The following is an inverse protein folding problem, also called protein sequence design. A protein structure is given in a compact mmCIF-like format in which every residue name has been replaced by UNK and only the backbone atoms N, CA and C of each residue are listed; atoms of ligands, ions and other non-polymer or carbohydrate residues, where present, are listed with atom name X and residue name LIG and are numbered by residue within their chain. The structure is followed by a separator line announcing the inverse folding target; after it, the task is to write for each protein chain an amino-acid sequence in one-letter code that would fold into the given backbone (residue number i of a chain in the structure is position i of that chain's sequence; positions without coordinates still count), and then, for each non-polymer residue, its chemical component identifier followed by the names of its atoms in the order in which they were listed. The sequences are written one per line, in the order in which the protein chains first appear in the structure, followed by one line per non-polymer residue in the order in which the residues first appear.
data_IF_490634346206
#
_entry.id   IF_490634346206
#
_cell.length_a   1.000
_cell.length_b   1.000
_cell.length_c   1.000
_cell.angle_alpha   90.00
_cell.angle_beta   90.00
_cell.angle_gamma   90.00
#
_symmetry.space_group_name_H-M   'P 1'
#
loop_
_entity.id
_entity.type
_entity.pdbx_description
1 polymer ?
#
# COMPACT_ATOMS: atom_id res chain seq x y z
N UNK A 1 -16.05 -35.10 -38.30
CA UNK A 1 -14.88 -34.10 -37.88
C UNK A 1 -16.20 -32.99 -37.63
N UNK A 2 -16.33 -32.30 -36.20
CA UNK A 2 -17.03 -31.06 -35.69
C UNK A 2 -16.27 -30.68 -34.66
N UNK A 3 -14.85 -31.61 -34.14
CA UNK A 3 -14.78 -31.17 -32.71
C UNK A 3 -13.03 -30.35 -32.42
N UNK A 4 -12.83 -30.08 -33.63
CA UNK A 4 -11.52 -29.68 -33.89
C UNK A 4 -11.65 -27.92 -34.40
N UNK A 5 -12.99 -27.40 -34.49
CA UNK A 5 -12.93 -26.11 -34.68
C UNK A 5 -13.36 -25.15 -33.42
N UNK A 6 -13.92 -25.87 -32.29
CA UNK A 6 -13.93 -25.25 -31.23
C UNK A 6 -12.44 -25.00 -30.38
N UNK A 7 -11.68 -26.04 -29.83
CA UNK A 7 -10.81 -25.39 -29.64
C UNK A 7 -9.28 -24.39 -30.35
N UNK A 8 -9.38 -24.75 -31.41
CA UNK A 8 -8.54 -23.24 -32.31
C UNK A 8 -9.35 -21.43 -32.27
N UNK A 9 -10.64 -21.67 -31.80
CA UNK A 9 -11.40 -20.60 -31.63
C UNK A 9 -10.69 -20.27 -29.95
N UNK A 10 -11.14 -21.11 -28.97
CA UNK A 10 -10.49 -20.87 -27.29
C UNK A 10 -8.64 -20.69 -27.77
N UNK A 11 -8.10 -21.22 -28.66
CA UNK A 11 -6.93 -20.52 -28.23
C UNK A 11 -6.68 -19.35 -28.54
N UNK A 12 -7.25 -19.06 -30.12
CA UNK A 12 -6.78 -18.00 -30.64
C UNK A 12 -7.71 -16.74 -29.81
N UNK A 13 -8.37 -16.68 -28.76
CA UNK A 13 -9.04 -15.57 -28.29
C UNK A 13 -8.06 -15.61 -27.46
N UNK A 14 -7.81 -16.49 -26.38
CA UNK A 14 -6.84 -16.75 -25.39
C UNK A 14 -5.32 -16.38 -25.58
N UNK A 15 -4.65 -16.19 -26.84
CA UNK A 15 -3.75 -15.22 -27.29
C UNK A 15 -3.67 -13.94 -27.71
N UNK A 16 -5.08 -13.47 -28.30
CA UNK A 16 -5.30 -12.29 -28.51
C UNK A 16 -5.65 -11.33 -27.37
N UNK A 17 -6.33 -12.24 -26.29
CA UNK A 17 -5.88 -11.31 -25.03
C UNK A 17 -5.17 -11.08 -24.06
N UNK A 18 -4.10 -12.46 -24.38
CA UNK A 18 -2.73 -12.32 -23.84
C UNK A 18 -1.88 -11.16 -24.42
N UNK A 19 -1.85 -11.38 -25.96
CA UNK A 19 -1.28 -10.42 -26.30
C UNK A 19 -1.57 -8.65 -26.14
N UNK A 20 -2.49 -8.09 -26.18
CA UNK A 20 -2.88 -6.86 -25.56
C UNK A 20 -2.49 -6.85 -24.47
N UNK A 21 -2.40 -7.22 -23.76
CA UNK A 21 -2.60 -7.14 -22.04
C UNK A 21 -1.06 -6.98 -21.97
N UNK A 22 -0.32 -8.04 -22.43
CA UNK A 22 1.43 -8.28 -23.02
C UNK A 22 1.68 -7.04 -23.72
N UNK A 23 1.25 -6.55 -24.59
CA UNK A 23 2.11 -5.25 -25.64
C UNK A 23 1.53 -4.13 -24.43
N UNK A 24 0.76 -4.03 -23.79
CA UNK A 24 0.80 -2.77 -22.94
C UNK A 24 1.80 -2.63 -21.98
N UNK A 25 1.82 -3.79 -21.14
CA UNK A 25 3.04 -3.86 -20.55
C UNK A 25 4.33 -3.56 -20.94
N UNK A 26 4.99 -3.87 -22.05
CA UNK A 26 6.00 -3.27 -22.89
C UNK A 26 6.06 -2.81 -23.90
N UNK A 27 4.86 -1.39 -23.30
CA UNK A 27 4.83 -0.18 -24.27
C UNK A 27 6.80 0.69 -23.79
N UNK A 28 7.41 0.87 -24.48
CA UNK A 28 8.85 1.84 -24.32
C UNK A 28 8.37 3.13 -25.08
N UNK A 29 7.07 3.51 -24.95
CA UNK A 29 7.15 5.18 -24.57
C UNK A 29 8.10 5.77 -23.74
N UNK A 30 8.80 6.45 -23.50
CA UNK A 30 9.62 7.46 -23.30
C UNK A 30 8.58 8.31 -21.98
N UNK A 31 8.74 7.79 -20.41
CA UNK A 31 8.15 8.63 -19.63
C UNK A 31 9.63 9.53 -19.23
N UNK A 32 9.71 11.14 -19.51
CA UNK A 32 10.46 11.65 -19.42
C UNK A 32 10.49 13.10 -18.64
N UNK A 33 11.25 13.01 -17.34
CA UNK A 33 11.13 14.25 -16.53
C UNK A 33 12.13 14.77 -17.14
N UNK A 34 11.73 16.28 -17.07
CA UNK A 34 12.88 17.87 -17.61
C UNK A 34 12.57 18.26 -16.31
N UNK A 35 13.59 19.36 -16.78
CA UNK A 35 13.74 20.21 -15.63
C UNK A 35 12.37 21.31 -15.44
N UNK A 36 12.23 21.64 -16.46
CA UNK A 36 10.81 22.38 -16.60
C UNK A 36 9.17 22.11 -17.03
N UNK A 37 9.34 20.14 -17.53
CA UNK A 37 7.97 20.25 -18.27
C UNK A 37 8.03 18.33 -17.66
N UNK A 38 7.21 17.27 -18.05
CA UNK A 38 7.26 16.33 -18.39
C UNK A 38 6.57 15.84 -19.36
N UNK A 39 7.04 14.74 -20.27
CA UNK A 39 6.18 14.00 -21.51
C UNK A 39 6.29 12.27 -21.09
N UNK A 40 4.92 11.95 -21.57
CA UNK A 40 4.56 10.87 -21.20
C UNK A 40 3.99 9.95 -22.47
N UNK A 41 4.29 10.38 -23.57
CA UNK A 41 3.31 9.75 -24.51
C UNK A 41 1.96 9.75 -24.84
N UNK A 42 1.61 10.13 -23.72
CA UNK A 42 -0.26 10.27 -23.98
C UNK A 42 -0.41 11.96 -23.52
N UNK A 43 0.96 12.60 -23.18
CA UNK A 43 0.32 13.97 -22.51
C UNK A 43 1.65 14.77 -22.53
N UNK A 44 1.72 16.03 -22.35
CA UNK A 44 3.01 16.76 -21.89
C UNK A 44 3.00 18.11 -21.10
N UNK A 45 3.08 18.50 -20.14
CA UNK A 45 3.04 19.57 -19.67
C UNK A 45 4.10 19.98 -19.04
N UNK A 46 4.24 21.67 -18.94
CA UNK A 46 5.26 22.40 -18.56
C UNK A 46 5.42 22.71 -16.66
N UNK A 47 5.84 22.98 -16.35
CA UNK A 47 6.26 24.26 -14.87
C UNK A 47 5.08 25.28 -15.15
N UNK A 48 4.77 25.95 -15.83
CA UNK A 48 3.86 27.23 -15.78
C UNK A 48 2.61 26.76 -16.00
N UNK A 49 2.06 25.08 -16.73
CA UNK A 49 0.78 24.86 -16.69
C UNK A 49 0.50 24.58 -15.49
N UNK A 50 0.95 24.09 -14.50
CA UNK A 50 0.71 23.92 -13.14
C UNK A 50 0.36 24.80 -12.43
N UNK A 51 -0.91 24.31 -11.26
CA UNK A 51 -1.08 25.81 -10.99
C UNK A 51 -0.19 26.35 -9.59
N UNK A 52 -0.29 27.41 -9.30
CA UNK A 52 0.45 28.81 -8.36
C UNK A 52 -0.15 27.84 -7.16
N UNK A 53 0.25 27.43 -6.09
CA UNK A 53 -0.10 27.11 -4.76
C UNK A 53 0.61 27.85 -3.73
N UNK A 54 0.09 27.98 -2.53
CA UNK A 54 0.62 28.68 -1.72
C UNK A 54 0.60 27.75 -0.36
N UNK A 55 1.44 26.63 0.32
CA UNK A 55 1.26 25.99 1.50
C UNK A 55 1.41 26.96 2.15
N UNK A 56 1.10 26.63 3.82
CA UNK A 56 1.28 26.83 5.14
C UNK A 56 2.67 26.74 5.04
N UNK A 57 2.75 25.12 5.03
CA UNK A 57 4.10 24.66 5.43
C UNK A 57 5.20 25.04 4.94
N UNK A 58 6.46 25.88 5.38
CA UNK A 58 7.95 26.45 5.11
C UNK A 58 8.92 25.36 4.53
N UNK A 59 8.42 24.49 5.08
CA UNK A 59 9.56 23.64 4.48
C UNK A 59 9.69 23.37 2.68
N UNK A 60 11.20 23.73 2.30
CA UNK A 60 11.63 24.41 1.06
C UNK A 60 12.43 23.35 0.47
N UNK A 61 12.30 22.91 -0.76
CA UNK A 61 13.49 22.16 -1.52
C UNK A 61 14.74 23.05 -1.62
N UNK A 62 15.86 22.13 -1.51
CA UNK A 62 17.27 22.90 -1.67
C UNK A 62 17.59 23.63 -2.83
N UNK A 63 18.61 24.83 -2.95
CA UNK A 63 18.29 25.39 -4.50
C UNK A 63 18.50 24.64 -5.86
N UNK A 64 19.26 23.15 -5.77
CA UNK A 64 19.35 22.36 -7.25
C UNK A 64 18.41 21.61 -7.23
N UNK A 65 17.39 21.46 -6.28
CA UNK A 65 16.08 20.87 -7.04
C UNK A 65 15.78 22.01 -8.50
N UNK A 66 14.99 21.36 -9.40
CA UNK A 66 14.64 21.83 -10.58
C UNK A 66 13.19 22.58 -10.59
N UNK A 67 12.85 23.47 -11.47
CA UNK A 67 12.05 23.91 -11.28
C UNK A 67 10.46 23.47 -11.24
N UNK A 68 10.36 22.85 -12.07
CA UNK A 68 9.55 21.31 -11.88
C UNK A 68 9.31 20.91 -10.62
N UNK A 69 10.50 20.50 -10.14
CA UNK A 69 10.24 19.77 -8.91
C UNK A 69 10.01 20.52 -7.96
N UNK A 70 10.42 21.86 -7.96
CA UNK A 70 10.03 23.06 -6.67
C UNK A 70 8.57 23.13 -6.53
N UNK A 71 7.81 23.10 -8.32
CA UNK A 71 6.12 23.41 -8.07
C UNK A 71 5.59 22.22 -7.82
N UNK A 72 5.76 20.98 -7.80
CA UNK A 72 5.12 20.18 -7.51
C UNK A 72 5.44 20.12 -6.18
N UNK A 73 6.35 19.59 -5.49
CA UNK A 73 6.88 20.10 -3.56
C UNK A 73 5.53 20.78 -3.59
N UNK A 74 5.84 21.99 -3.44
CA UNK A 74 4.84 23.04 -3.04
C UNK A 74 3.07 22.76 -3.07
N UNK A 75 2.97 21.76 -5.15
CA UNK A 75 1.72 21.27 -4.89
C UNK A 75 1.02 20.06 -3.80
N UNK A 76 2.49 19.13 -3.03
CA UNK A 76 2.34 17.91 -2.27
C UNK A 76 1.90 18.12 -1.03
N UNK A 77 2.57 19.72 -0.82
CA UNK A 77 2.48 20.40 0.38
C UNK A 77 1.13 20.78 0.61
N UNK A 78 0.48 21.55 -0.21
CA UNK A 78 -0.84 21.81 -0.53
C UNK A 78 -1.84 20.59 -0.73
N UNK A 79 -1.51 19.91 -1.23
CA UNK A 79 -2.86 18.77 -1.44
C UNK A 79 -2.82 17.77 -0.04
N UNK A 80 -1.28 18.18 0.70
CA UNK A 80 -1.38 17.26 2.35
C UNK A 80 -2.22 18.50 3.00
N UNK A 81 -1.90 19.35 3.05
CA UNK A 81 -2.63 20.30 3.77
C UNK A 81 -4.41 20.42 3.38
N UNK A 82 -4.78 20.01 2.39
CA UNK A 82 -5.83 20.06 2.04
C UNK A 82 -7.10 18.72 2.91
N UNK A 83 -6.13 17.56 2.95
CA UNK A 83 -6.13 16.62 3.62
C UNK A 83 -6.35 16.85 4.95
N UNK A 84 -5.98 17.66 5.72
CA UNK A 84 -6.01 18.23 7.17
C UNK A 84 -6.71 18.89 7.67
N UNK A 85 -7.87 17.41 8.32
CA UNK A 85 -9.48 17.90 8.41
C UNK A 85 -9.42 17.49 10.29
N UNK A 86 -10.48 19.23 10.75
CA UNK A 86 -10.37 19.09 11.78
C UNK A 86 -12.18 18.57 12.13
N UNK A 87 -12.37 18.01 13.16
CA UNK A 87 -13.87 17.65 12.94
C UNK A 87 -14.25 17.03 15.03
N UNK A 88 -15.21 16.68 15.21
CA UNK A 88 -15.31 16.08 16.42
C UNK A 88 -14.52 15.06 16.91
N UNK A 89 -13.68 13.81 15.41
CA UNK A 89 -13.17 12.99 16.51
C UNK A 89 -11.96 13.65 16.43
N UNK A 90 -11.51 14.94 16.37
CA UNK A 90 -10.11 15.77 15.96
C UNK A 90 -9.22 16.11 14.79
N UNK A 91 -7.92 16.54 15.07
CA UNK A 91 -7.42 16.61 13.82
C UNK A 91 -6.84 15.55 12.93
N UNK A 92 -6.63 14.83 11.81
CA UNK A 92 -6.08 14.18 11.49
C UNK A 92 -6.18 14.39 9.74
N UNK A 93 -5.78 13.92 9.12
CA UNK A 93 -5.15 13.53 7.46
C UNK A 93 -6.41 12.60 6.76
N UNK A 94 -7.09 13.43 6.11
CA UNK A 94 -8.06 12.79 5.22
C UNK A 94 -7.54 12.24 3.94
N UNK A 95 -7.84 10.77 2.98
CA UNK A 95 -6.90 10.11 2.13
C UNK A 95 -7.16 10.78 1.25
N UNK A 96 -7.44 11.84 0.48
CA UNK A 96 -8.05 12.37 -0.56
C UNK A 96 -9.08 13.17 -0.16
N UNK A 97 -9.49 14.05 -1.81
CA UNK A 97 -10.18 15.16 -1.64
C UNK A 97 -11.50 14.50 -1.83
N UNK A 98 -11.48 13.15 -2.39
CA UNK A 98 -12.94 12.38 -2.29
C UNK A 98 -13.41 11.92 -0.54
N UNK A 99 -12.32 11.78 0.30
CA UNK A 99 -12.47 11.19 0.87
C UNK A 99 -12.57 12.26 2.54
N UNK A 100 -12.67 13.00 2.59
CA UNK A 100 -12.36 14.15 3.55
C UNK A 100 -13.36 13.66 5.16
N UNK A 101 -14.54 12.89 4.74
CA UNK A 101 -15.57 12.78 5.41
C UNK A 101 -15.63 11.47 6.85
N UNK A 102 -14.18 10.81 6.04
CA UNK A 102 -13.83 9.30 6.64
C UNK A 102 -12.00 9.07 7.49
N UNK A 103 -11.94 8.68 8.35
CA UNK A 103 -10.61 8.23 8.90
C UNK A 103 -10.06 6.70 8.07
N UNK A 104 -9.39 7.13 7.15
CA UNK A 104 -8.94 5.59 6.78
C UNK A 104 -7.55 5.77 7.66
N UNK A 105 -7.22 4.57 8.23
CA UNK A 105 -6.22 4.19 9.09
C UNK A 105 -4.87 3.42 8.40
N UNK A 106 -5.43 3.06 6.95
CA UNK A 106 -4.18 2.68 5.74
C UNK A 106 -3.56 3.21 5.13
N UNK A 107 -4.45 4.57 4.77
CA UNK A 107 -3.90 5.66 4.12
C UNK A 107 -3.29 6.66 4.66
N UNK A 108 -3.54 7.15 5.66
CA UNK A 108 -2.36 8.07 6.79
C UNK A 108 -1.21 7.17 7.27
N UNK A 109 -1.39 5.86 7.21
CA UNK A 109 -0.28 4.98 7.88
C UNK A 109 0.70 5.04 6.69
N UNK A 110 0.19 4.33 5.48
CA UNK A 110 0.90 4.67 4.45
C UNK A 110 1.87 5.75 4.05
N UNK A 111 1.11 7.14 4.25
CA UNK A 111 1.30 7.93 3.63
C UNK A 111 2.72 8.96 4.60
N UNK A 112 2.05 8.20 5.71
CA UNK A 112 3.43 8.52 7.33
C UNK A 112 4.32 7.99 7.16
N UNK A 113 4.58 6.94 6.48
CA UNK A 113 6.02 5.89 6.63
C UNK A 113 6.51 6.43 4.86
N UNK A 114 5.59 6.84 4.08
CA UNK A 114 6.08 7.60 2.57
C UNK A 114 6.91 8.48 2.59
N UNK A 115 6.29 9.58 3.61
CA UNK A 115 6.80 11.08 4.29
C UNK A 115 6.15 12.16 5.29
N UNK A 116 5.52 12.09 5.40
CA UNK A 116 4.62 12.92 6.25
C UNK A 116 5.33 12.39 7.62
N UNK A 117 5.71 11.46 8.05
CA UNK A 117 6.06 10.92 9.97
C UNK A 117 7.34 12.13 9.10
N UNK A 118 8.53 12.74 8.57
CA UNK A 118 9.58 13.22 8.14
C UNK A 118 8.92 15.03 8.43
N UNK A 119 7.90 15.31 7.71
CA UNK A 119 7.58 16.59 7.05
C UNK A 119 6.23 17.15 8.43
N UNK A 120 5.47 16.39 8.68
CA UNK A 120 4.45 17.16 9.80
C UNK A 120 4.16 15.76 10.87
N UNK A 121 5.40 15.41 11.52
CA UNK A 121 5.22 14.60 12.77
C UNK A 121 4.70 15.06 13.38
N UNK A 122 3.84 16.46 13.98
CA UNK A 122 3.02 16.70 15.18
C UNK A 122 1.24 16.39 14.92
N UNK A 123 1.18 16.87 13.26
CA UNK A 123 -0.07 16.64 12.69
C UNK A 123 -0.24 14.72 12.36
N UNK A 124 0.71 14.05 12.45
CA UNK A 124 0.99 12.71 12.00
C UNK A 124 0.98 11.78 13.36
N UNK A 125 1.14 12.25 14.43
CA UNK A 125 0.99 11.86 15.91
C UNK A 125 -0.40 11.45 16.29
N UNK A 126 -1.03 13.34 15.83
CA UNK A 126 -2.23 13.93 16.05
C UNK A 126 -3.19 12.43 14.95
N UNK A 127 -2.79 12.31 13.81
CA UNK A 127 -3.68 11.10 12.85
C UNK A 127 -3.66 10.09 13.86
N UNK A 128 -2.64 9.59 14.50
CA UNK A 128 -2.48 8.21 14.70
C UNK A 128 -3.13 8.34 15.48
N UNK A 129 -3.03 8.86 16.74
CA UNK A 129 -4.07 8.85 18.01
C UNK A 129 -5.70 8.89 17.53
N UNK A 130 -6.39 10.03 16.77
CA UNK A 130 -7.30 9.91 16.19
C UNK A 130 -7.55 8.21 15.99
N UNK A 131 -7.29 8.03 14.53
CA UNK A 131 -7.41 6.64 14.27
C UNK A 131 -7.66 5.31 15.51
N UNK A 132 -7.50 5.89 16.85
CA UNK A 132 -7.41 4.40 18.12
C UNK A 132 -8.66 5.23 18.45
N UNK A 133 -9.17 6.41 18.80
CA UNK A 133 -10.19 6.72 19.44
C UNK A 133 -11.39 6.82 18.22
N UNK A 134 -11.17 6.91 17.57
CA UNK A 134 -12.84 6.37 16.61
C UNK A 134 -12.57 4.89 16.71
N UNK A 135 -12.17 3.87 16.42
CA UNK A 135 -12.44 2.78 16.69
C UNK A 135 -12.89 2.45 18.14
N UNK A 136 -12.29 3.01 19.26
CA UNK A 136 -12.51 2.94 20.63
C UNK A 136 -14.49 3.70 20.55
N UNK A 137 -14.85 4.84 20.09
CA UNK A 137 -15.74 5.52 20.10
C UNK A 137 -16.58 5.27 18.98
N UNK A 138 -16.79 3.73 18.11
CA UNK A 138 -17.44 3.62 16.99
C UNK A 138 -17.58 2.42 17.84
N UNK A 139 -17.50 1.81 18.81
CA UNK A 139 -17.58 0.44 19.49
C UNK A 139 -17.52 -0.39 19.32
N UNK A 140 -15.66 -0.84 18.88
CA UNK A 140 -15.52 -1.90 18.46
C UNK A 140 -15.07 -2.54 19.72
N UNK A 141 -16.12 -3.31 20.66
CA UNK A 141 -16.02 -3.87 21.91
C UNK A 141 -16.07 -4.95 21.70
N UNK A 142 -16.57 -5.57 20.85
CA UNK A 142 -15.78 -7.11 20.73
C UNK A 142 -14.49 -7.54 19.83
N UNK A 143 -14.15 -8.08 20.38
CA UNK A 143 -12.27 -8.82 19.63
C UNK A 143 -12.74 -9.60 18.62
N UNK A 144 -12.09 -9.81 18.12
CA UNK A 144 -11.94 -10.81 16.60
C UNK A 144 -11.69 -12.12 17.38
N UNK A 145 -10.81 -12.41 18.76
CA UNK A 145 -11.11 -13.83 19.12
C UNK A 145 -12.73 -14.08 19.70
N UNK A 146 -13.24 -12.92 20.41
CA UNK A 146 -14.76 -13.39 20.78
C UNK A 146 -15.84 -13.48 20.03
N UNK A 147 -15.52 -12.96 18.63
CA UNK A 147 -16.15 -13.28 17.33
C UNK A 147 -16.12 -14.49 16.66
N UNK A 148 -14.57 -15.12 16.62
CA UNK A 148 -14.43 -15.94 16.48
C UNK A 148 -15.24 -17.56 17.30
N UNK A 149 -15.07 -17.06 18.15
CA UNK A 149 -15.27 -17.93 19.52
C UNK A 149 -16.84 -18.41 19.81
N UNK A 150 -17.42 -17.48 19.67
CA UNK A 150 -19.08 -17.37 19.12
C UNK A 150 -19.49 -17.88 17.59
N UNK A 151 -18.45 -18.05 16.52
CA UNK A 151 -19.17 -18.45 15.45
C UNK A 151 -18.54 -20.20 15.79
N UNK A 152 -17.53 -20.38 16.50
CA UNK A 152 -16.96 -21.87 16.98
C UNK A 152 -17.52 -22.94 15.51
N UNK A 153 -16.43 -22.53 14.52
CA UNK A 153 -16.37 -22.95 13.54
C UNK A 153 -14.73 -23.07 12.84
N UNK A 154 -14.53 -24.50 12.22
CA UNK A 154 -13.22 -24.20 11.72
C UNK A 154 -13.51 -23.34 10.32
N UNK A 155 -12.41 -22.80 10.17
CA UNK A 155 -11.88 -21.97 9.08
C UNK A 155 -13.13 -22.39 7.50
N UNK A 156 -12.57 -23.59 7.36
CA UNK A 156 -13.27 -23.80 6.55
C UNK A 156 -14.66 -23.89 5.98
N UNK A 157 -15.73 -24.37 7.20
CA UNK A 157 -16.92 -24.09 7.72
C UNK A 157 -17.48 -22.38 7.65
N UNK A 158 -16.57 -21.57 7.69
CA UNK A 158 -17.08 -20.05 7.56
C UNK A 158 -17.67 -19.70 6.25
N UNK A 159 -18.83 -19.10 6.18
CA UNK A 159 -19.45 -18.89 5.29
C UNK A 159 -20.30 -17.02 5.34
N UNK A 160 -20.35 -16.97 4.08
CA UNK A 160 -20.95 -15.29 3.95
C UNK A 160 -21.71 -14.89 5.07
N UNK A 161 -22.82 -15.47 5.56
CA UNK A 161 -23.44 -15.25 6.39
C UNK A 161 -23.23 -15.18 8.12
N UNK A 162 -21.94 -16.36 8.32
CA UNK A 162 -21.16 -16.00 9.42
C UNK A 162 -19.86 -14.53 9.93
N UNK A 163 -19.66 -14.42 8.03
CA UNK A 163 -19.12 -13.27 7.94
C UNK A 163 -19.76 -11.72 8.13
N UNK A 164 -21.32 -11.92 7.81
CA UNK A 164 -21.81 -10.84 7.98
C UNK A 164 -22.10 -10.65 9.99
N UNK A 165 -22.30 -11.69 10.16
CA UNK A 165 -22.77 -11.82 11.64
C UNK A 165 -21.68 -10.64 12.44
N UNK A 166 -20.15 -11.11 11.64
CA UNK A 166 -19.08 -10.58 11.98
C UNK A 166 -19.08 -8.98 12.00
N UNK A 167 -19.44 -8.65 10.71
CA UNK A 167 -19.28 -7.23 10.46
C UNK A 167 -20.34 -6.64 11.08
N UNK A 168 -21.55 -6.93 11.58
CA UNK A 168 -22.38 -6.34 12.35
C UNK A 168 -21.71 -5.34 13.59
N UNK A 169 -20.53 -6.11 14.53
CA UNK A 169 -19.74 -5.91 15.52
C UNK A 169 -18.95 -4.59 14.96
N UNK A 170 -18.59 -4.24 13.84
CA UNK A 170 -18.01 -3.42 12.78
C UNK A 170 -16.84 -3.06 12.84
N UNK A 171 -15.94 -4.39 12.93
CA UNK A 171 -14.23 -3.88 12.99
C UNK A 171 -13.81 -4.14 11.48
N UNK A 172 -13.56 -3.20 10.90
CA UNK A 172 -12.48 -2.77 10.19
C UNK A 172 -11.22 -3.84 9.97
N UNK A 173 -11.03 -3.90 10.63
CA UNK A 173 -10.02 -5.74 10.47
C UNK A 173 -10.91 -7.03 10.60
N UNK A 174 -12.03 -6.56 10.61
CA UNK A 174 -12.50 -8.01 10.13
C UNK A 174 -12.23 -8.14 8.21
N UNK A 175 -12.79 -7.02 7.58
CA UNK A 175 -13.07 -6.70 6.02
C UNK A 175 -11.54 -6.43 5.76
N UNK A 176 -10.96 -5.41 6.25
CA UNK A 176 -9.41 -4.85 6.05
C UNK A 176 -8.67 -4.88 7.06
N UNK A 177 -8.09 -6.23 7.41
CA UNK A 177 -6.85 -6.73 8.42
C UNK A 177 -5.27 -6.56 8.58
N UNK A 178 -5.45 -5.33 7.39
CA UNK A 178 -3.93 -4.92 6.89
C UNK A 178 -4.01 -3.01 8.04
N UNK A 179 -5.05 -2.59 7.98
CA UNK A 179 -5.30 -1.50 7.97
C UNK A 179 -4.65 -1.16 9.21
N UNK A 180 -4.96 -1.77 10.18
CA UNK A 180 -4.07 -1.42 11.83
C UNK A 180 -2.74 -2.31 12.14
N UNK A 181 -2.36 -3.08 11.47
CA UNK A 181 -0.66 -3.44 11.26
C UNK A 181 0.02 -2.72 10.52
N UNK A 182 -0.54 -1.84 9.19
CA UNK A 182 0.09 -0.80 8.96
C UNK A 182 0.66 0.33 9.60
N UNK A 183 -0.30 0.70 10.89
CA UNK A 183 -0.41 1.93 11.97
C UNK A 183 1.01 1.43 13.09
N UNK A 184 0.50 0.12 13.08
CA UNK A 184 2.14 -0.24 13.79
C UNK A 184 3.21 -0.10 13.26
N UNK A 185 3.27 -0.39 12.41
CA UNK A 185 4.68 -0.32 11.18
C UNK A 185 4.62 1.81 11.56
N UNK A 186 3.59 2.29 11.01
CA UNK A 186 3.74 3.96 10.89
C UNK A 186 4.16 4.22 12.09
N UNK A 187 3.79 4.15 12.89
CA UNK A 187 4.16 4.68 14.86
C UNK A 187 5.75 4.36 14.88
N UNK A 188 5.88 3.18 14.97
CA UNK A 188 7.20 2.89 14.95
C UNK A 188 8.43 3.42 14.14
N UNK A 189 7.88 3.63 12.80
CA UNK A 189 9.08 4.73 12.07
C UNK A 189 8.74 6.06 12.45
N UNK A 190 7.87 6.82 12.55
CA UNK A 190 7.52 8.34 13.09
C UNK A 190 8.26 8.46 14.85
N UNK A 191 8.57 7.25 15.67
CA UNK A 191 8.97 7.66 17.12
C UNK A 191 10.61 7.28 16.89
N UNK A 192 10.89 6.71 15.65
CA UNK A 192 12.35 6.33 15.45
C UNK A 192 12.48 7.49 14.86
N UNK A 193 12.22 8.43 14.27
CA UNK A 193 12.50 9.56 13.06
C UNK A 193 12.34 10.70 13.88
N UNK A 194 11.38 10.89 15.11
CA UNK A 194 11.01 12.00 15.98
C UNK A 194 10.51 11.69 17.63
N UNK A 195 11.97 11.74 18.08
CA UNK A 195 12.07 11.24 19.28
C UNK A 195 11.44 12.16 20.40
N UNK A 196 11.13 13.21 19.98
CA UNK A 196 10.44 14.68 20.10
C UNK A 196 8.85 14.11 19.94
N UNK A 197 8.09 13.36 19.67
CA UNK A 197 7.04 13.18 19.70
C UNK A 197 6.53 11.64 20.22
N UNK A 198 7.43 11.03 20.68
CA UNK A 198 7.39 9.61 20.85
C UNK A 198 6.66 9.08 22.36
N UNK A 199 5.78 8.37 22.26
CA UNK A 199 5.39 7.94 23.67
C UNK A 199 5.34 6.29 23.50
N UNK A 200 6.57 5.76 24.14
CA UNK A 200 6.33 4.11 23.23
C UNK A 200 5.60 3.54 24.31
N UNK A 201 4.83 3.85 25.59
CA UNK A 201 4.14 3.15 26.10
C UNK A 201 2.93 3.16 25.80
N UNK A 202 2.60 4.53 25.39
CA UNK A 202 1.49 4.54 24.55
C UNK A 202 0.88 3.67 23.16
N UNK A 203 2.13 3.66 22.18
CA UNK A 203 2.44 2.73 21.23
C UNK A 203 2.44 1.19 21.67
N UNK A 204 3.13 1.05 22.27
CA UNK A 204 3.17 -0.38 22.84
C UNK A 204 2.05 -1.41 23.40
N UNK A 205 1.39 -0.62 24.16
CA UNK A 205 0.03 -0.62 24.64
C UNK A 205 -1.20 -0.98 23.54
N UNK A 206 -1.14 -0.14 22.91
CA UNK A 206 -2.20 -0.05 21.58
C UNK A 206 -1.79 -1.21 20.76
N UNK A 207 -0.58 -1.33 20.30
CA UNK A 207 -0.32 -1.77 19.34
C UNK A 207 -0.19 -3.27 19.66
N UNK A 208 0.29 -3.80 20.94
CA UNK A 208 0.35 -5.09 21.32
C UNK A 208 -1.44 -5.67 21.77
N UNK A 209 -1.80 -4.52 21.75
CA UNK A 209 -3.53 -4.60 21.71
C UNK A 209 -4.11 -5.13 20.66
N UNK A 210 -4.13 -4.53 19.73
CA UNK A 210 -4.62 -4.41 18.41
C UNK A 210 -4.10 -5.41 18.04
N UNK A 211 -2.83 -5.88 17.95
CA UNK A 211 -2.50 -7.22 17.20
C UNK A 211 -2.74 -8.64 18.33
N UNK A 212 -3.11 -8.43 19.30
CA UNK A 212 -3.92 -9.75 20.15
C UNK A 212 -5.28 -10.06 19.83
N UNK A 213 -5.78 -8.68 20.00
CA UNK A 213 -7.22 -8.81 19.71
C UNK A 213 -7.78 -9.08 18.62
N UNK A 214 -7.54 -8.26 17.31
CA UNK A 214 -7.86 -8.38 15.81
C UNK A 214 -6.46 -9.23 15.14
N UNK A 215 -5.52 -9.43 14.91
CA UNK A 215 -5.04 -10.28 14.22
C UNK A 215 -3.93 -11.78 14.60
N UNK A 216 -3.43 -11.54 16.44
CA UNK A 216 -3.25 -13.14 16.77
C UNK A 216 -4.87 -14.22 16.39
N UNK A 217 -5.64 -13.98 16.62
CA UNK A 217 -7.08 -15.24 16.76
C UNK A 217 -6.96 -15.78 14.93
N UNK A 218 -6.52 -15.40 13.86
CA UNK A 218 -6.17 -15.76 12.71
C UNK A 218 -5.39 -16.11 12.35
N UNK A 219 -4.31 -16.71 12.73
CA UNK A 219 -3.44 -17.55 12.97
C UNK A 219 -3.68 -18.73 12.82
N UNK A 220 -3.20 -19.71 11.66
CA UNK A 220 -2.94 -21.16 11.53
C UNK A 220 -2.05 -21.57 11.83
N UNK A 221 -2.00 -22.75 12.53
CA UNK A 221 -0.92 -23.36 13.26
C UNK A 221 -0.25 -24.44 12.15
N UNK A 222 -0.96 -24.96 11.17
CA UNK A 222 -0.98 -25.69 10.24
C UNK A 222 0.20 -25.30 9.52
N UNK A 223 0.39 -24.23 9.27
CA UNK A 223 1.56 -23.98 8.06
C UNK A 223 2.13 -22.36 8.88
N UNK A 224 2.10 -21.97 10.20
CA UNK A 224 2.37 -20.73 10.63
C UNK A 224 2.20 -19.61 10.02
N UNK A 225 1.26 -19.25 8.92
CA UNK A 225 1.05 -18.16 8.48
C UNK A 225 -0.25 -17.53 8.98
N UNK A 226 -0.49 -16.14 9.07
CA UNK A 226 -1.98 -15.52 9.11
C UNK A 226 -3.25 -15.19 8.17
N UNK A 227 -4.53 -15.68 8.23
CA UNK A 227 -5.06 -15.57 7.08
C UNK A 227 -5.72 -14.39 6.79
N UNK A 228 -5.42 -13.86 5.98
CA UNK A 228 -5.33 -12.65 5.85
C UNK A 228 -5.89 -12.04 4.35
N UNK A 229 -6.79 -11.27 3.84
CA UNK A 229 -6.92 -10.76 2.38
C UNK A 229 -5.52 -10.19 1.97
N UNK A 230 -4.97 -9.97 0.83
CA UNK A 230 -3.66 -8.66 0.38
C UNK A 230 -4.32 -7.70 1.13
N UNK A 231 -2.74 -6.63 1.14
CA UNK A 231 -2.73 -5.52 1.37
C UNK A 231 -3.11 -4.68 0.46
N UNK A 232 -3.90 -3.96 1.18
CA UNK A 232 -4.67 -2.87 0.39
C UNK A 232 -5.73 -2.89 -0.54
N UNK A 233 -6.43 -4.75 -0.94
CA UNK A 233 -7.37 -5.25 -1.45
C UNK A 233 -8.63 -5.11 -1.01
N UNK A 234 -9.49 -4.32 -1.54
CA UNK A 234 -11.05 -4.40 -0.90
C UNK A 234 -12.04 -5.73 -1.26
N UNK A 235 -12.43 -6.36 -0.29
CA UNK A 235 -13.16 -7.40 -0.50
C UNK A 235 -13.97 -7.43 -1.72
N UNK A 236 -14.62 -8.06 -2.59
CA UNK A 236 -14.97 -8.78 -3.68
C UNK A 236 -14.60 -7.46 -4.79
N UNK A 237 -13.47 -7.17 -4.93
CA UNK A 237 -12.91 -6.28 -6.26
C UNK A 237 -12.38 -7.38 -6.90
N UNK A 238 -11.93 -6.56 -8.05
CA UNK A 238 -11.35 -7.31 -9.31
C UNK A 238 -10.07 -7.99 -8.86
N UNK A 239 -9.42 -7.24 -7.64
CA UNK A 239 -8.12 -8.40 -6.77
C UNK A 239 -8.41 -9.54 -6.55
N UNK A 240 -9.68 -10.30 -7.40
CA UNK A 240 -9.94 -11.80 -6.59
C UNK A 240 -10.40 -12.04 -8.24
N UNK A 241 -10.56 -13.83 -7.83
CA UNK A 241 -10.81 -14.66 -9.08
C UNK A 241 -12.48 -14.25 -8.94
N UNK A 242 -13.18 -14.09 -10.41
CA UNK A 242 -14.80 -13.96 -10.21
C UNK A 242 -15.56 -15.22 -9.15
N UNK A 243 -16.36 -15.01 -8.95
CA UNK A 243 -17.32 -15.67 -8.13
C UNK A 243 -16.56 -16.44 -6.26
N UNK A 244 -15.44 -15.52 -6.16
CA UNK A 244 -14.78 -15.02 -4.92
C UNK A 244 -15.97 -14.39 -3.51
N UNK A 245 -16.54 -15.37 -2.58
CA UNK A 245 -17.03 -15.29 -1.64
C UNK A 245 -16.15 -14.05 -0.74
N UNK A 246 -17.53 -13.07 0.40
CA UNK A 246 -16.51 -12.73 1.38
C UNK A 246 -15.61 -13.86 2.04
N UNK A 247 -16.23 -14.90 2.17
CA UNK A 247 -15.40 -15.91 3.04
C UNK A 247 -14.05 -16.13 2.40
N UNK A 248 -13.87 -16.16 0.68
CA UNK A 248 -13.09 -16.56 0.60
C UNK A 248 -11.73 -15.52 0.69
N UNK A 249 -12.52 -14.29 -0.10
CA UNK A 249 -11.22 -13.02 0.63
C UNK A 249 -10.82 -12.82 1.28
N UNK A 250 -11.36 -13.14 2.70
CA UNK A 250 -10.89 -13.24 4.35
C UNK A 250 -10.19 -13.90 4.59
N UNK A 251 -10.46 -14.62 4.57
CA UNK A 251 -9.65 -16.22 4.77
C UNK A 251 -8.23 -16.80 3.64
N UNK A 252 -7.73 -16.12 2.53
CA UNK A 252 -6.58 -16.29 2.00
C UNK A 252 -5.41 -16.01 2.90
N UNK A 253 -4.63 -16.75 2.61
CA UNK A 253 -2.71 -16.54 3.32
C UNK A 253 -2.18 -16.01 2.37
N UNK A 254 -2.22 -14.56 2.41
CA UNK A 254 -1.36 -13.31 1.43
C UNK A 254 -0.37 -13.19 1.82
N UNK A 255 0.30 -12.94 0.71
CA UNK A 255 1.77 -12.62 0.51
C UNK A 255 2.69 -11.32 1.85
N UNK A 256 1.71 -10.21 0.92
CA UNK A 256 1.78 -9.39 1.48
C UNK A 256 1.74 -8.97 2.72
N UNK A 257 0.40 -9.29 3.05
CA UNK A 257 -0.27 -8.86 4.65
C UNK A 257 0.46 -9.67 6.12
N UNK A 258 1.21 -10.99 5.34
CA UNK A 258 2.05 -11.85 6.10
C UNK A 258 3.26 -11.01 6.33
N UNK A 259 3.79 -10.19 5.17
CA UNK A 259 4.82 -9.71 5.69
C UNK A 259 4.74 -8.33 6.17
N UNK A 260 3.34 -7.67 6.13
CA UNK A 260 2.90 -6.47 7.31
C UNK A 260 3.36 -7.38 8.47
N UNK A 261 2.95 -8.19 8.81
CA UNK A 261 2.29 -9.05 10.21
C UNK A 261 3.80 -9.13 10.76
N UNK A 262 4.88 -9.93 10.12
CA UNK A 262 6.17 -9.54 10.29
C UNK A 262 6.54 -8.38 10.80
N UNK A 263 6.34 -7.41 10.07
CA UNK A 263 7.00 -6.20 10.03
C UNK A 263 6.52 -6.06 11.20
N UNK A 264 5.16 -5.82 11.47
CA UNK A 264 4.60 -5.08 12.89
C UNK A 264 5.38 -6.16 14.24
N UNK A 265 5.36 -7.19 14.15
CA UNK A 265 5.98 -8.02 15.19
C UNK A 265 7.09 -7.29 15.87
N UNK A 266 8.35 -7.49 14.44
CA UNK A 266 9.39 -6.23 14.49
C UNK A 266 9.65 -5.38 15.73
N UNK A 267 8.43 -4.22 14.79
CA UNK A 267 7.64 -3.21 15.45
C UNK A 267 8.16 -2.96 16.91
N UNK A 268 6.72 -3.96 17.30
CA UNK A 268 6.13 -4.41 18.75
C UNK A 268 8.04 -4.75 19.48
N UNK A 269 8.55 -5.72 19.05
CA UNK A 269 9.38 -5.86 19.64
C UNK A 269 10.61 -4.45 19.92
N UNK A 270 10.76 -3.90 18.56
CA UNK A 270 11.31 -2.31 19.29
C UNK A 270 10.45 -1.84 20.39
N UNK A 271 9.44 -1.49 20.42
CA UNK A 271 8.75 -0.94 20.99
C UNK A 271 8.60 -1.45 22.64
N UNK A 272 8.66 -2.96 22.90
CA UNK A 272 9.02 -3.70 23.57
C UNK A 272 10.25 -3.28 24.45
N UNK A 273 11.33 -3.20 23.61
CA UNK A 273 12.75 -2.69 24.20
C UNK A 273 12.39 -1.35 24.57
N UNK A 274 12.38 -0.26 24.08
CA UNK A 274 12.10 0.88 24.42
C UNK A 274 11.55 1.27 25.69
N UNK A 275 10.53 0.39 26.13
CA UNK A 275 9.71 -0.10 27.25
C UNK A 275 10.16 -0.29 28.57
N UNK A 276 11.48 -1.01 28.13
CA UNK A 276 12.31 -1.75 29.61
C UNK A 276 11.40 -2.97 29.61
N UNK A 277 11.02 -3.98 28.69
CA UNK A 277 10.28 -5.37 28.42
C UNK A 277 11.32 -6.00 27.89
N UNK A 278 12.09 -6.73 27.94
CA UNK A 278 13.01 -7.55 27.31
C UNK A 278 12.46 -8.79 26.92
N UNK A 279 11.85 -9.43 28.18
CA UNK A 279 11.60 -10.84 27.79
C UNK A 279 10.08 -10.77 26.35
N UNK A 280 9.00 -9.37 26.49
CA UNK A 280 8.10 -8.93 25.80
C UNK A 280 8.97 -8.93 24.38
N UNK A 281 10.07 -8.48 24.21
CA UNK A 281 10.77 -7.74 23.09
C UNK A 281 11.13 -8.80 22.54
N UNK A 282 11.72 -10.07 23.08
CA UNK A 282 12.47 -11.23 22.57
C UNK A 282 10.89 -12.00 22.53
N UNK A 283 9.82 -12.66 23.10
CA UNK A 283 8.47 -13.11 22.78
C UNK A 283 8.56 -12.64 21.02
N UNK A 284 8.28 -11.07 20.86
CA UNK A 284 7.86 -10.84 19.65
C UNK A 284 8.84 -10.72 18.42
N UNK A 285 10.34 -10.81 18.58
CA UNK A 285 11.53 -11.32 17.53
C UNK A 285 11.45 -12.41 17.15
N UNK A 286 10.94 -13.95 18.24
CA UNK A 286 10.89 -15.17 18.18
C UNK A 286 9.81 -15.38 17.20
N UNK A 287 8.02 -14.16 17.71
CA UNK A 287 7.12 -14.72 16.80
C UNK A 287 7.60 -14.21 15.04
N UNK A 288 8.21 -12.96 15.20
CA UNK A 288 8.78 -12.58 13.55
C UNK A 288 9.50 -13.13 12.90
N UNK A 289 10.23 -14.15 13.52
CA UNK A 289 11.18 -15.27 13.07
C UNK A 289 10.55 -16.41 12.52
N UNK A 290 9.33 -16.59 13.21
CA UNK A 290 8.68 -18.35 12.95
C UNK A 290 8.21 -17.69 11.56
N UNK A 291 7.42 -16.55 11.65
CA UNK A 291 6.81 -15.71 10.75
C UNK A 291 7.33 -16.28 9.27
N UNK A 292 8.48 -15.69 9.49
CA UNK A 292 9.73 -14.98 8.06
C UNK A 292 9.86 -16.79 7.49
N UNK A 293 10.21 -17.71 8.63
CA UNK A 293 10.67 -18.85 8.08
C UNK A 293 9.07 -19.57 7.57
N UNK A 294 7.87 -19.61 7.72
CA UNK A 294 6.72 -19.87 7.53
C UNK A 294 6.45 -19.17 6.01
N UNK A 295 6.62 -18.12 5.90
CA UNK A 295 6.32 -17.14 4.55
C UNK A 295 7.27 -17.79 3.27
N UNK A 296 8.42 -17.95 3.80
CA UNK A 296 9.85 -18.66 3.02
C UNK A 296 9.14 -19.79 2.46
N UNK A 297 8.95 -20.63 3.64
CA UNK A 297 8.53 -21.59 3.17
C UNK A 297 7.01 -22.36 2.73
N UNK A 298 6.06 -21.59 2.76
CA UNK A 298 5.21 -21.48 2.50
C UNK A 298 4.23 -20.70 1.18
N UNK A 299 5.01 -19.21 1.01
CA UNK A 299 4.54 -18.32 0.10
C UNK A 299 5.84 -17.80 -0.94
N UNK A 300 6.83 -18.44 -0.54
CA UNK A 300 8.18 -18.32 -1.97
C UNK A 300 8.02 -19.93 -3.00
N UNK A 301 7.92 -19.18 -4.48
CA UNK A 301 7.53 -20.15 -5.44
C UNK A 301 9.38 -20.89 -5.89
N UNK A 302 9.33 -21.53 -6.38
CA UNK A 302 10.56 -22.83 -6.46
C UNK A 302 10.92 -21.71 -7.64
N UNK A 303 10.66 -20.80 -8.54
CA UNK A 303 10.97 -20.14 -9.24
C UNK A 303 11.73 -18.75 -8.81
N UNK A 304 11.39 -18.60 -7.41
CA UNK A 304 12.04 -18.00 -6.52
C UNK A 304 11.03 -16.23 -6.28
N UNK A 305 10.15 -16.33 -7.52
CA UNK A 305 8.74 -15.23 -6.72
C UNK A 305 8.16 -15.61 -6.03
N UNK A 306 7.07 -14.51 -4.77
CA UNK A 306 6.42 -15.06 -4.70
C UNK A 306 4.81 -14.93 -4.95
N UNK A 307 3.96 -15.96 -4.48
CA UNK A 307 2.52 -16.07 -4.64
C UNK A 307 2.04 -14.68 -4.33
N UNK A 308 0.71 -14.49 -5.55
CA UNK A 308 0.21 -13.50 -4.47
C UNK A 308 -0.52 -13.98 -2.52
N UNK A 309 -1.47 -15.31 -2.69
CA UNK A 309 -1.70 -15.60 -2.04
C UNK A 309 -2.11 -17.64 -2.16
N UNK A 310 -2.21 -17.80 -0.65
CA UNK A 310 -2.64 -19.47 -0.82
C UNK A 310 -4.32 -19.15 -0.28
N UNK A 311 -5.13 -19.55 -1.09
CA UNK A 311 -6.70 -19.87 -1.33
C UNK A 311 -6.85 -20.72 0.35
N UNK A 312 -8.60 -20.35 0.78
CA UNK A 312 -8.86 -20.88 1.82
C UNK A 312 -8.86 -22.37 1.91
N UNK A 313 -8.42 -23.22 0.87
CA UNK A 313 -8.58 -24.72 0.79
C UNK A 313 -6.74 -25.02 0.29
N UNK A 314 -6.04 -23.75 0.58
CA UNK A 314 -4.77 -23.93 0.60
C UNK A 314 -3.83 -23.88 -0.84
N UNK A 315 -5.07 -23.82 -1.95
CA UNK A 315 -4.59 -23.70 -3.39
C UNK A 315 -3.56 -22.48 -3.65
N UNK A 316 -2.66 -22.78 -4.00
CA UNK A 316 -1.60 -21.60 -4.71
C UNK A 316 -1.59 -20.39 -5.74
N UNK A 317 -2.26 -19.54 -5.16
CA UNK A 317 -2.55 -18.32 -6.70
C UNK A 317 -1.16 -18.00 -7.53
N UNK A 318 -0.71 -18.55 -8.37
CA UNK A 318 0.80 -18.20 -9.08
C UNK A 318 1.03 -16.89 -9.09
N UNK A 319 0.10 -16.20 -9.41
CA UNK A 319 -0.19 -14.21 -9.46
C UNK A 319 0.96 -13.82 -8.59
N UNK A 320 1.54 -12.89 -8.73
CA UNK A 320 2.72 -11.94 -7.70
C UNK A 320 1.89 -10.36 -7.89
N UNK A 321 2.07 -10.16 -6.13
CA UNK A 321 1.59 -9.26 -5.56
C UNK A 321 2.55 -7.94 -5.56
N UNK A 322 2.07 -6.57 -6.35
CA UNK A 322 3.31 -5.58 -6.58
C UNK A 322 3.47 -5.35 -5.03
N UNK A 323 2.75 -5.19 -3.85
CA UNK A 323 3.15 -5.37 -2.40
C UNK A 323 3.55 -6.13 -1.61
N UNK A 324 3.59 -7.43 -2.57
CA UNK A 324 3.63 -8.84 -1.55
C UNK A 324 5.07 -8.75 -2.24
N UNK A 325 5.72 -8.98 -3.02
CA UNK A 325 6.86 -8.92 -3.56
C UNK A 325 7.68 -7.61 -2.95
N UNK A 326 7.21 -6.64 -3.02
CA UNK A 326 8.40 -5.14 -2.05
C UNK A 326 8.65 -5.39 -1.06
N UNK A 327 7.26 -6.11 -0.23
CA UNK A 327 7.62 -5.84 1.32
C UNK A 327 8.08 -7.17 1.77
N UNK A 328 8.43 -8.22 0.86
CA UNK A 328 9.25 -9.40 0.83
C UNK A 328 10.79 -9.12 1.26
N UNK A 329 11.39 -8.14 0.04
CA UNK A 329 12.51 -7.15 0.35
C UNK A 329 12.37 -6.10 1.23
N UNK A 330 11.77 -4.99 1.22
CA UNK A 330 12.14 -4.60 1.79
C UNK A 330 11.94 -4.39 3.47
N UNK A 331 11.23 -5.77 3.83
CA UNK A 331 11.52 -5.87 5.35
C UNK A 331 12.88 -7.34 5.45
N UNK A 332 12.99 -7.11 4.56
CA UNK A 332 14.77 -8.49 4.79
C UNK A 332 14.19 -9.50 5.00
N UNK A 333 12.80 -10.40 4.34
CA UNK A 333 12.47 -12.11 4.18
C UNK A 333 13.35 -12.39 3.25
N UNK A 334 13.52 -12.12 2.19
CA UNK A 334 15.08 -12.44 1.51
C UNK A 334 15.85 -11.06 0.83
N UNK A 335 16.78 -11.45 0.46
CA UNK A 335 18.20 -10.57 0.46
C UNK A 335 18.86 -11.24 -0.29
N UNK A 336 19.94 -10.22 -1.15
CA UNK A 336 20.86 -10.09 -2.17
C UNK A 336 20.49 -11.07 -3.23
N UNK A 337 20.59 -12.24 -3.78
CA UNK A 337 20.23 -12.63 -5.09
C UNK A 337 18.99 -13.08 -4.91
N UNK A 338 18.32 -13.58 -3.81
CA UNK A 338 17.12 -13.87 -3.69
C UNK A 338 16.30 -12.61 -3.81
N UNK A 339 16.21 -11.23 -3.51
CA UNK A 339 15.58 -10.57 -3.37
C UNK A 339 15.51 -9.74 -4.96
N UNK A 340 17.04 -9.73 -5.64
CA UNK A 340 17.06 -9.63 -7.29
C UNK A 340 16.12 -10.65 -8.23
N UNK A 341 16.07 -11.86 -7.36
CA UNK A 341 14.90 -12.99 -8.47
C UNK A 341 13.87 -12.35 -8.25
N UNK A 342 13.49 -12.12 -7.24
CA UNK A 342 11.56 -11.64 -6.70
C UNK A 342 11.58 -10.50 -7.44
N UNK A 343 12.24 -9.92 -7.63
CA UNK A 343 12.13 -8.47 -8.49
C UNK A 343 12.05 -8.35 -9.93
N UNK A 344 13.17 -8.66 -10.59
CA UNK A 344 13.45 -8.81 -12.02
C UNK A 344 12.06 -9.84 -12.94
N UNK A 345 11.37 -10.30 -11.95
CA UNK A 345 10.25 -11.00 -12.93
C UNK A 345 9.33 -9.94 -13.02
N UNK A 346 8.68 -9.07 -12.07
CA UNK A 346 8.18 -7.94 -12.04
C UNK A 346 7.85 -7.03 -13.31
N UNK A 347 6.99 -6.69 -14.40
CA UNK A 347 7.07 -5.80 -14.99
C UNK A 347 6.56 -4.45 -14.61
N UNK A 348 7.05 -3.86 -15.05
CA UNK A 348 7.36 -2.00 -15.14
C UNK A 348 7.38 -1.32 -16.07
N UNK A 349 6.71 -0.43 -16.37
CA UNK A 349 6.65 0.74 -17.51
C UNK A 349 6.41 1.77 -17.27
N UNK A 350 6.67 2.67 -18.09
CA UNK A 350 6.09 4.17 -18.15
C UNK A 350 4.73 4.75 -17.26
N UNK A 351 3.96 3.53 -16.98
CA UNK A 351 2.51 4.21 -16.51
C UNK A 351 2.49 3.55 -15.11
N UNK A 352 3.33 2.55 -14.41
CA UNK A 352 3.86 2.13 -13.31
C UNK A 352 4.20 0.85 -13.02
N UNK A 353 4.09 0.15 -11.91
CA UNK A 353 4.23 -1.27 -11.85
C UNK A 353 2.58 -2.24 -11.85
N UNK A 354 2.04 -2.78 -11.91
CA UNK A 354 0.90 -3.40 -12.22
C UNK A 354 0.40 -3.94 -10.75
N UNK A 355 -0.49 -4.12 -10.10
CA UNK A 355 -0.61 -4.59 -9.03
C UNK A 355 -1.30 -6.02 -8.83
N UNK A 356 -1.19 -6.58 -10.23
CA UNK A 356 -0.88 -8.27 -10.19
C UNK A 356 -0.66 -8.85 -11.35
N UNK A 357 0.83 -9.96 -11.06
CA UNK A 357 0.94 -9.92 -12.21
C UNK A 357 1.39 -11.56 -12.47
N UNK A 358 0.60 -12.42 -13.46
CA UNK A 358 -0.25 -12.08 -14.58
C UNK A 358 -1.58 -11.10 -13.87
N UNK A 359 -1.95 -10.36 -14.78
CA UNK A 359 -3.38 -10.28 -14.40
C UNK A 359 -4.61 -10.86 -14.48
N UNK A 360 -5.13 -11.23 -13.42
CA UNK A 360 -6.58 -11.98 -13.31
C UNK A 360 -7.65 -11.72 -14.57
N UNK A 361 -8.48 -12.42 -14.76
CA UNK A 361 -9.40 -12.79 -15.81
C UNK A 361 -9.03 -11.71 -16.74
N UNK A 362 -9.97 -10.98 -17.26
CA UNK A 362 -9.41 -10.06 -18.81
C UNK A 362 -8.39 -9.00 -18.09
N UNK A 363 -7.60 -8.94 -17.36
CA UNK A 363 -6.40 -7.93 -16.87
C UNK A 363 -6.95 -6.22 -17.13
N UNK A 364 -8.40 -6.26 -16.56
CA UNK A 364 -8.89 -4.91 -15.99
C UNK A 364 -9.10 -4.69 -14.65
N UNK A 365 -9.77 -3.79 -14.24
CA UNK A 365 -10.15 -3.35 -12.52
C UNK A 365 -9.01 -2.65 -12.00
N UNK A 366 -9.54 -1.96 -11.28
CA UNK A 366 -8.44 -1.08 -10.42
C UNK A 366 -7.22 -1.91 -9.47
N UNK A 367 -8.13 -2.72 -8.90
CA UNK A 367 -7.18 -3.56 -8.17
C UNK A 367 -6.50 -5.02 -8.47
N UNK A 368 -6.24 -4.73 -9.24
CA UNK A 368 -6.04 -6.17 -10.99
C UNK A 368 -4.24 -5.28 -11.53
N UNK A 369 -5.39 -4.22 -12.81
CA UNK A 369 -4.48 -4.15 -13.99
C UNK A 369 -4.46 -2.18 -14.01
N UNK A 370 -3.94 -1.68 -12.46
CA UNK A 370 -4.08 -0.60 -12.48
C UNK A 370 -2.46 -0.46 -11.87
N UNK A 371 -1.62 0.75 -11.66
CA UNK A 371 -0.48 1.16 -11.16
C UNK A 371 -0.98 2.12 -9.95
N UNK A 372 -0.83 2.10 -8.66
CA UNK A 372 -0.66 2.63 -7.75
C UNK A 372 0.20 3.63 -7.11
N UNK A 373 0.40 5.08 -7.64
CA UNK A 373 1.69 5.82 -7.33
C UNK A 373 2.56 5.29 -5.95
N UNK A 374 1.78 4.99 -4.88
CA UNK A 374 2.24 4.62 -3.53
C UNK A 374 3.09 3.48 -3.57
N UNK A 375 2.00 2.33 -4.06
CA UNK A 375 2.71 1.36 -4.35
C UNK A 375 3.90 1.00 -4.92
N UNK A 376 4.32 1.57 -6.39
CA UNK A 376 5.20 1.92 -7.34
C UNK A 376 6.64 2.51 -6.63
N UNK A 377 6.25 3.49 -5.37
CA UNK A 377 7.21 3.82 -4.28
C UNK A 377 7.89 3.13 -3.51
N UNK A 378 7.16 2.12 -3.18
CA UNK A 378 7.62 0.81 -2.38
C UNK A 378 8.10 -0.40 -2.90
N UNK A 379 7.80 -0.40 -4.34
CA UNK A 379 8.54 -1.72 -5.58
C UNK A 379 9.83 -1.03 -5.45
N UNK A 380 9.61 0.19 -6.09
CA UNK A 380 10.88 0.91 -6.36
C UNK A 380 12.09 0.94 -5.55
N UNK A 381 11.68 1.11 -4.11
CA UNK A 381 12.96 1.46 -3.00
C UNK A 381 12.65 -0.46 -3.22
N UNK A 382 12.21 -1.14 -3.09
CA UNK A 382 12.77 -2.76 -3.26
C UNK A 382 13.42 -2.84 -4.28
N UNK A 383 13.42 -2.47 -5.54
CA UNK A 383 14.14 -2.56 -6.54
C UNK A 383 15.58 -2.13 -6.35
N UNK A 384 15.92 -1.09 -5.54
CA UNK A 384 16.92 -0.02 -5.27
C UNK A 384 17.99 -1.15 -4.38
N UNK A 385 17.12 -1.86 -2.69
CA UNK A 385 17.68 -2.78 -2.59
C UNK A 385 18.23 -3.89 -3.24
N UNK A 386 17.38 -4.44 -3.92
CA UNK A 386 17.78 -5.63 -4.99
C UNK A 386 19.02 -5.12 -5.98
N UNK A 387 19.08 -4.64 -6.43
CA UNK A 387 19.96 -4.51 -7.78
C UNK A 387 20.79 -3.07 -7.30
N UNK A 388 20.73 -2.42 -6.51
CA UNK A 388 21.89 -1.01 -5.82
C UNK A 388 21.59 -0.17 -7.04
N UNK A 389 20.62 0.01 -7.94
CA UNK A 389 20.31 1.49 -8.43
C UNK A 389 19.94 2.05 -7.67
N UNK A 390 20.02 3.09 -8.22
CA UNK A 390 18.68 4.52 -7.95
C UNK A 390 17.47 4.65 -9.02
N UNK A 391 16.49 4.50 -8.22
CA UNK A 391 15.41 4.70 -8.79
C UNK A 391 14.46 6.18 -8.67
N UNK A 392 15.15 6.97 -7.88
CA UNK A 392 14.35 8.08 -7.52
C UNK A 392 13.77 9.09 -8.35
N UNK A 393 14.80 9.22 -9.39
CA UNK A 393 14.04 9.72 -10.73
C UNK A 393 13.13 9.32 -11.55
N UNK A 394 13.72 7.77 -11.48
CA UNK A 394 12.19 7.45 -12.28
C UNK A 394 10.85 7.17 -11.46
N UNK A 395 10.83 6.89 -9.90
CA UNK A 395 9.56 7.38 -9.31
C UNK A 395 8.90 9.25 -9.34
N UNK A 396 9.81 9.60 -9.19
CA UNK A 396 9.35 11.36 -9.67
C UNK A 396 8.46 11.22 -10.57
N UNK A 397 9.61 10.64 -11.84
CA UNK A 397 8.49 10.91 -13.19
C UNK A 397 7.22 10.04 -13.40
N UNK A 398 6.96 9.08 -12.46
CA UNK A 398 5.42 8.68 -12.27
C UNK A 398 4.94 9.03 -11.66
N UNK A 399 5.24 9.80 -10.22
CA UNK A 399 4.38 10.39 -9.97
C UNK A 399 3.94 12.19 -10.39
N UNK A 400 5.00 12.41 -11.22
CA UNK A 400 4.49 14.11 -12.12
C UNK A 400 3.73 13.14 -12.79
N UNK A 401 3.52 12.51 -13.55
CA UNK A 401 2.42 11.80 -14.30
C UNK A 401 1.39 11.65 -13.98
N UNK A 402 1.10 11.55 -12.75
CA UNK A 402 -0.27 11.57 -12.09
C UNK A 402 -0.81 12.84 -11.72
N UNK A 403 -0.01 14.21 -12.14
CA UNK A 403 -0.79 15.41 -12.05
C UNK A 403 -1.58 15.90 -13.64
N UNK A 404 -1.18 14.57 -14.68
CA UNK A 404 -1.17 15.17 -16.05
C UNK A 404 -2.70 15.84 -16.55
N UNK A 405 -2.87 16.32 -17.80
CA UNK A 405 -4.31 16.10 -18.39
C UNK A 405 -5.12 15.11 -18.61
N UNK A 406 -4.41 14.22 -19.06
CA UNK A 406 -5.20 12.94 -19.72
C UNK A 406 -5.96 12.37 -18.13
N UNK A 407 -7.02 12.69 -17.87
CA UNK A 407 -7.69 11.90 -16.64
C UNK A 407 -9.29 11.57 -17.51
N UNK A 408 -9.06 9.99 -16.94
CA UNK A 408 -10.10 9.27 -17.07
C UNK A 408 -11.49 9.36 -17.84
N UNK A 409 -11.60 10.31 -16.41
CA UNK A 409 -13.45 10.34 -16.23
C UNK A 409 -13.74 11.66 -15.77
N UNK A 410 -14.97 12.66 -15.78
CA UNK A 410 -15.43 14.03 -15.37
C UNK A 410 -15.21 14.32 -13.99
N UNK A 411 -15.63 13.22 -13.45
CA UNK A 411 -15.72 12.77 -12.01
C UNK A 411 -14.51 13.10 -11.26
N UNK A 412 -13.51 12.66 -11.92
CA UNK A 412 -11.97 12.84 -11.68
C UNK A 412 -11.22 14.26 -11.57
N UNK A 413 -11.74 15.07 -12.52
CA UNK A 413 -11.72 16.41 -12.60
C UNK A 413 -12.36 17.36 -11.40
N UNK A 414 -13.83 16.60 -10.93
CA UNK A 414 -14.08 17.41 -9.60
C UNK A 414 -13.60 17.01 -8.29
N UNK A 415 -12.98 15.79 -8.03
CA UNK A 415 -12.26 15.32 -7.25
C UNK A 415 -10.77 15.68 -7.42
N UNK A 416 -10.18 16.59 -7.91
CA UNK A 416 -8.86 17.72 -8.20
C UNK A 416 -8.37 18.02 -9.19
N UNK A 417 -8.65 17.91 -10.29
CA UNK A 417 -8.67 18.21 -11.80
C UNK A 417 -6.97 18.12 -11.96
N UNK A 418 -6.45 18.47 -12.84
CA UNK A 418 -4.98 18.65 -13.47
C UNK A 418 -4.26 19.67 -12.32
N UNK A 419 -3.28 18.93 -12.20
CA UNK A 419 -2.12 19.65 -11.02
C UNK A 419 -2.10 19.44 -9.93
N UNK A 420 -2.63 18.43 -9.28
CA UNK A 420 -3.39 17.47 -8.26
C UNK A 420 -2.62 15.93 -8.33
N UNK A 421 -2.00 15.72 -7.28
CA UNK A 421 -1.07 13.98 -7.08
C UNK A 421 -2.74 13.54 -6.87
N UNK A 422 -2.73 12.33 -8.17
CA UNK A 422 -3.72 11.40 -8.49
C UNK A 422 -3.54 10.23 -7.82
N UNK A 423 -4.85 9.40 -7.17
CA UNK A 423 -4.89 8.16 -7.08
C UNK A 423 -4.28 6.97 -7.04
N UNK A 424 -4.56 6.79 -8.94
CA UNK A 424 -3.89 5.39 -9.39
C UNK A 424 -3.90 5.74 -11.15
N UNK A 425 -3.36 4.77 -12.11
CA UNK A 425 -3.49 4.70 -13.24
C UNK A 425 -3.76 3.55 -13.87
N UNK A 426 -5.13 3.26 -14.60
CA UNK A 426 -5.26 1.87 -15.08
C UNK A 426 -4.75 1.33 -15.96
N UNK A 427 -3.45 0.53 -16.13
CA UNK A 427 -2.63 0.10 -17.17
C UNK A 427 -2.94 0.49 -18.41
N UNK A 428 -4.15 -0.66 -18.72
CA UNK A 428 -4.68 -0.78 -20.23
C UNK A 428 -4.87 0.98 -21.42
N UNK A 429 -5.28 1.54 -20.28
CA UNK A 429 -5.69 3.30 -20.73
C UNK A 429 -4.64 4.18 -20.49
N UNK A 430 -3.66 3.92 -19.49
CA UNK A 430 -2.49 4.69 -19.29
C UNK A 430 -3.43 6.30 -18.78
N UNK A 431 -4.50 6.26 -18.44
CA UNK A 431 -5.57 7.41 -18.36
C UNK A 431 -5.25 7.50 -16.73
N UNK A 432 -5.28 9.44 -15.87
CA UNK A 432 -5.29 9.19 -14.70
C UNK A 432 -6.68 8.89 -13.96
N UNK A 433 -6.86 8.22 -12.97
CA UNK A 433 -8.04 8.14 -12.13
C UNK A 433 -8.07 8.62 -10.68
N UNK A 434 -9.36 8.62 -10.51
CA UNK A 434 -9.25 8.14 -8.95
C UNK A 434 -9.52 9.42 -8.13
N UNK A 435 -9.53 9.95 -6.85
CA UNK A 435 -9.48 11.01 -5.97
C UNK A 435 -8.11 11.56 -6.50
N UNK A 436 -8.05 13.12 -6.30
CA UNK A 436 -6.97 14.62 -6.60
C UNK A 436 -6.92 14.31 -5.17
N UNK A 437 -5.77 15.52 -5.12
CA UNK A 437 -4.79 15.58 -4.00
C UNK A 437 -4.66 14.28 -2.76
N UNK A 438 -4.41 13.49 -3.53
CA UNK A 438 -4.23 12.02 -2.52
C UNK A 438 -3.62 11.95 -2.03
N UNK A 439 -3.37 12.22 -0.67
CA UNK A 439 -2.70 11.70 0.77
C UNK A 439 -1.64 10.88 0.71
N UNK A 440 -1.64 9.78 0.02
CA UNK A 440 -0.59 8.74 -0.19
C UNK A 440 0.35 9.17 -1.33
N UNK A 441 0.00 9.53 -2.69
CA UNK A 441 0.20 10.05 -3.73
C UNK A 441 1.28 11.26 -3.66
N UNK A 442 0.84 11.84 -2.66
CA UNK A 442 1.88 13.21 -2.20
C UNK A 442 2.75 13.32 -1.27
N UNK A 443 2.98 11.80 -0.50
CA UNK A 443 3.39 11.32 0.24
C UNK A 443 4.28 10.65 -0.45
N UNK A 444 4.33 10.45 -0.99
CA UNK A 444 5.28 9.44 -2.07
C UNK A 444 6.37 10.55 -2.80
N UNK A 445 5.57 11.11 -3.40
CA UNK A 445 6.32 12.54 -4.09
C UNK A 445 7.51 13.24 -3.34
N UNK A 446 7.09 13.61 -1.56
CA UNK A 446 7.66 13.78 -0.54
C UNK A 446 8.89 12.83 -0.20
N UNK A 447 8.75 11.68 0.14
CA UNK A 447 9.97 10.60 0.19
C UNK A 447 10.42 10.55 -0.84
N UNK A 448 10.18 10.68 -1.94
CA UNK A 448 11.58 10.92 -3.33
C UNK A 448 12.42 12.05 -3.21
N UNK A 449 11.57 13.00 -2.84
CA UNK A 449 12.31 14.38 -2.47
C UNK A 449 13.18 14.38 -0.89
N UNK A 450 12.83 13.34 -0.15
CA UNK A 450 14.01 13.05 1.28
C UNK A 450 15.02 12.17 0.63
N UNK A 451 14.50 11.24 -0.30
CA UNK A 451 15.13 10.34 -0.49
C UNK A 451 16.32 10.82 -1.41
N UNK A 452 16.57 11.44 -2.07
CA UNK A 452 17.09 12.43 -3.11
C UNK A 452 17.64 13.11 -2.68
N UNK A 453 18.09 13.58 -1.46
CA UNK A 453 18.37 14.64 -0.43
C UNK A 453 18.14 16.17 -0.73
N UNK A 454 16.89 16.46 -1.04
CA UNK A 454 16.78 17.66 -1.93
C UNK A 454 15.63 18.88 -0.73
N UNK A 455 15.63 18.30 0.18
CA UNK A 455 14.89 18.96 1.60
C UNK A 455 15.64 19.42 2.74
N UNK A 456 15.32 20.59 2.59
CA UNK A 456 15.54 21.14 4.09
C UNK A 456 14.89 21.02 5.28
N UNK A 457 15.17 19.90 6.24
CA UNK A 457 14.55 19.63 7.28
C UNK A 457 15.16 20.89 7.85
N UNK A 458 13.96 21.91 8.91
CA UNK A 458 14.45 22.41 9.84
C UNK A 458 14.49 21.58 10.96
N UNK A 459 15.98 21.05 11.14
CA UNK A 459 16.23 20.79 12.52
C UNK A 459 16.23 22.20 13.41
N UNK A 460 15.27 22.37 14.24
CA UNK A 460 15.07 23.41 15.44
C UNK A 460 15.96 22.50 16.30
N UNK A 461 17.49 22.43 16.52
CA UNK A 461 18.23 22.31 17.77
C UNK A 461 17.37 22.48 19.08
#
# INVERSE_FOLDING_TARGET
MKNISLLFLCSIFWTITNSYGQKFLYDKSPLILKANSLEDGLGHFTTEDLPNVSPKNATVLKVDATPITKKMWNIALHDVELNLITNDYGTYFAAGRRYTDRVYVRDISFAGILGLNAIYPQEMMKSLRVTRDVVAKMGYKVSTKEIIKEIDAPWDAITDDKLQIMAKFKSNSITRRTDDVVWIWAVDDLFKSHTEVADWNWFYTNGKSNFETLYAPWYDKTDGLYRCQPTFQDIQSDGYPEGYSQADCVLLKSTSTNCLYYKAMVSLANAAGKCNLPQESKAWATRAEALKKAILKELLLPDGTFTYYKDRNGKVMPNQHNLGTAFAVLFGIVKGKAARKAIDNYPSNQYGTPLIHPFLGDGTGDHNAAAWPFCDTFFLQAKEIADGKDYTGYNAALLARTMGTKLSDKRDKEWGGFGSFHEKVPLPSGLISGSGSQLWTSAAFMNVCLRANLVELNTKK
#
